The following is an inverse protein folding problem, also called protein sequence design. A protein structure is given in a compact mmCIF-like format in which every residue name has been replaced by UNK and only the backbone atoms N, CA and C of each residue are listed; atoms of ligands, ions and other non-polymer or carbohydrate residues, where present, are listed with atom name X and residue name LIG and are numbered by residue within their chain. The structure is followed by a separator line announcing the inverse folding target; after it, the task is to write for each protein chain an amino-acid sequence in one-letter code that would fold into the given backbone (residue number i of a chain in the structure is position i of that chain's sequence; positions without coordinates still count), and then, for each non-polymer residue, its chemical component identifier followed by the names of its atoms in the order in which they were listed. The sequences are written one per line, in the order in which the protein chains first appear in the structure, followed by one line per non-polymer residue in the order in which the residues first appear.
data_IF_837003341563
#
_entry.id   IF_837003341563
#
_cell.length_a   1.000
_cell.length_b   1.000
_cell.length_c   1.000
_cell.angle_alpha   90.00
_cell.angle_beta   90.00
_cell.angle_gamma   90.00
#
_symmetry.space_group_name_H-M   'P 1'
#
loop_
_entity.id
_entity.type
_entity.pdbx_description
1 polymer ?
#
# COMPACT_ATOMS: atom_id res chain seq x y z
N UNK A 1 16.75 -1.42 5.78
CA UNK A 1 15.64 -0.60 6.40
C UNK A 1 15.20 -2.13 6.39
N UNK A 2 14.71 -2.73 7.73
CA UNK A 2 13.76 -4.04 7.69
C UNK A 2 12.68 -3.52 8.02
N UNK A 3 11.29 -3.89 6.94
CA UNK A 3 10.13 -3.43 6.91
C UNK A 3 9.10 -4.73 7.88
N UNK A 4 8.18 -4.17 8.64
CA UNK A 4 7.78 -5.65 8.67
C UNK A 4 6.65 -6.32 8.19
N UNK A 5 6.64 -5.43 6.50
CA UNK A 5 5.98 -6.47 5.66
C UNK A 5 6.16 -5.50 4.74
N UNK A 6 5.93 -7.02 3.43
CA UNK A 6 5.75 -6.24 1.94
C UNK A 6 4.12 -5.86 1.35
N UNK A 7 4.06 -4.85 0.51
CA UNK A 7 3.44 -4.39 -0.33
C UNK A 7 2.87 -5.31 -1.71
N UNK A 8 1.91 -5.63 -1.81
CA UNK A 8 2.02 -6.24 -3.21
C UNK A 8 0.67 -5.88 -3.93
N UNK A 9 0.56 -5.22 -5.02
CA UNK A 9 -0.33 -4.98 -5.73
C UNK A 9 -0.94 -5.88 -6.68
N UNK A 10 -2.38 -5.77 -7.17
CA UNK A 10 -2.60 -6.89 -8.09
C UNK A 10 -3.87 -6.34 -8.67
N UNK A 11 -3.96 -6.56 -10.07
CA UNK A 11 -4.76 -5.56 -10.81
C UNK A 11 -5.66 -7.11 -11.82
N UNK A 12 -6.54 -7.60 -11.94
CA UNK A 12 -7.62 -8.72 -12.71
C UNK A 12 -7.02 -10.14 -12.27
N UNK A 13 -6.47 -10.31 -10.85
CA UNK A 13 -5.61 -11.33 -10.52
C UNK A 13 -4.11 -11.53 -10.70
N UNK A 14 -3.65 -10.51 -11.61
CA UNK A 14 -2.09 -10.28 -12.17
C UNK A 14 -1.28 -9.17 -10.93
N UNK A 15 -0.49 -10.30 -10.10
CA UNK A 15 0.60 -8.99 -9.81
C UNK A 15 1.00 -8.24 -10.19
N UNK A 16 1.01 -6.85 -9.90
CA UNK A 16 1.79 -5.68 -10.59
C UNK A 16 3.16 -5.62 -10.42
N UNK A 17 4.17 -5.77 -12.00
CA UNK A 17 5.33 -5.31 -11.74
C UNK A 17 5.80 -3.85 -12.15
N UNK A 18 7.14 -3.74 -11.66
CA UNK A 18 7.75 -2.39 -12.17
C UNK A 18 7.53 -1.95 -13.77
N UNK A 19 7.42 -3.03 -14.46
CA UNK A 19 7.42 -3.07 -16.08
C UNK A 19 6.08 -2.63 -16.52
N UNK A 20 4.97 -2.97 -15.77
CA UNK A 20 3.67 -2.78 -16.13
C UNK A 20 2.95 -1.38 -15.88
N UNK A 21 4.02 -0.83 -14.47
CA UNK A 21 3.87 0.37 -14.21
C UNK A 21 4.93 1.48 -14.73
N UNK A 22 5.83 0.70 -15.75
CA UNK A 22 7.21 1.68 -15.98
C UNK A 22 6.95 3.13 -16.70
N UNK A 23 5.28 3.14 -17.85
CA UNK A 23 4.89 4.77 -18.24
C UNK A 23 4.03 5.42 -17.80
N UNK A 24 3.70 5.00 -17.14
CA UNK A 24 2.66 6.00 -16.07
C UNK A 24 3.75 6.89 -15.34
N UNK A 25 3.27 8.22 -15.82
CA UNK A 25 3.54 9.64 -15.63
C UNK A 25 2.91 9.97 -14.20
N UNK A 26 1.90 9.69 -14.07
CA UNK A 26 0.52 10.34 -13.04
C UNK A 26 1.35 10.39 -11.59
N UNK A 27 1.45 10.94 -10.70
CA UNK A 27 2.32 10.59 -9.09
C UNK A 27 1.28 9.66 -8.68
N UNK A 28 0.49 9.12 -8.51
CA UNK A 28 -0.30 7.69 -8.41
C UNK A 28 0.47 6.19 -8.57
N UNK A 29 0.56 6.60 -9.83
CA UNK A 29 1.02 5.36 -11.12
C UNK A 29 2.52 4.95 -10.47
N UNK A 30 3.45 6.36 -10.55
CA UNK A 30 4.55 6.91 -9.60
C UNK A 30 4.84 6.27 -8.87
N UNK A 31 4.03 6.41 -7.77
CA UNK A 31 4.14 5.83 -6.24
C UNK A 31 3.86 4.51 -6.23
N UNK A 32 2.79 3.88 -6.42
CA UNK A 32 2.47 2.23 -7.45
C UNK A 32 3.52 1.70 -7.65
N UNK A 33 4.84 2.52 -8.64
CA UNK A 33 5.79 1.83 -8.98
C UNK A 33 6.87 1.35 -8.14
N UNK A 34 6.89 3.11 -7.36
CA UNK A 34 7.45 2.40 -6.22
C UNK A 34 7.71 1.44 -4.90
N UNK A 35 6.23 0.98 -4.60
CA UNK A 35 5.27 -0.07 -3.73
C UNK A 35 5.95 -1.34 -4.16
N UNK A 36 5.91 -1.49 -5.74
CA UNK A 36 6.59 -2.72 -6.64
C UNK A 36 7.84 -3.20 -6.50
N UNK A 37 8.66 -1.76 -6.30
CA UNK A 37 10.26 -2.09 -6.37
C UNK A 37 10.27 -2.15 -4.43
N UNK A 38 9.46 -1.73 -3.69
CA UNK A 38 9.85 -1.77 -1.95
C UNK A 38 10.54 -0.80 -1.97
N UNK A 39 10.52 0.44 -2.41
CA UNK A 39 11.09 1.82 -2.33
C UNK A 39 10.02 2.63 -1.43
N UNK A 40 9.74 2.82 -0.27
CA UNK A 40 8.76 2.90 0.19
C UNK A 40 8.68 4.95 0.68
N UNK A 41 9.61 4.92 0.99
CA UNK A 41 10.15 6.86 1.23
C UNK A 41 9.80 6.96 -0.41
N UNK A 42 10.51 6.55 -1.18
CA UNK A 42 10.10 7.50 -2.75
C UNK A 42 9.11 6.92 -3.32
N UNK A 43 8.28 5.90 -2.56
CA UNK A 43 6.59 5.74 -2.93
C UNK A 43 5.33 6.81 -1.68
N UNK A 44 6.20 7.17 -0.79
CA UNK A 44 5.46 8.36 0.24
C UNK A 44 5.08 9.69 -0.23
N UNK A 45 6.66 10.15 -1.02
CA UNK A 45 6.67 11.28 -1.69
C UNK A 45 5.64 11.15 -2.43
N UNK A 46 5.99 10.98 -3.85
CA UNK A 46 4.76 10.93 -4.97
C UNK A 46 3.27 10.79 -4.51
N UNK A 47 3.18 9.39 -3.97
CA UNK A 47 1.90 9.67 -3.18
C UNK A 47 0.88 11.02 -1.97
N UNK A 48 1.83 11.91 -1.60
CA UNK A 48 1.62 12.98 -1.11
C UNK A 48 1.54 13.68 -1.77
N UNK A 49 1.78 14.18 -3.03
CA UNK A 49 1.45 15.10 -4.47
C UNK A 49 0.18 14.26 -5.15
N UNK A 50 0.17 13.19 -5.18
CA UNK A 50 -1.22 12.72 -5.83
C UNK A 50 -2.48 13.28 -5.23
N UNK A 51 -3.48 13.26 -6.77
CA UNK A 51 -4.46 13.53 -6.80
C UNK A 51 -5.27 12.79 -5.38
N UNK A 52 -6.31 12.90 -4.39
CA UNK A 52 -6.77 12.20 -3.24
C UNK A 52 -7.72 11.00 -3.77
N UNK A 53 -7.60 9.91 -3.51
CA UNK A 53 -8.50 8.95 -4.00
C UNK A 53 -8.22 7.56 -3.15
N UNK A 54 -8.90 6.91 -3.30
CA UNK A 54 -8.79 5.52 -2.13
C UNK A 54 -6.98 4.95 -1.71
N UNK A 55 -6.75 4.58 -3.23
CA UNK A 55 -5.25 4.03 -3.05
C UNK A 55 -4.79 4.94 -2.45
N UNK A 56 -4.53 5.88 -2.76
CA UNK A 56 -3.30 6.99 -2.49
C UNK A 56 -3.39 6.90 -1.23
N UNK A 57 -4.85 6.86 0.14
CA UNK A 57 -4.86 6.66 1.59
C UNK A 57 -4.30 5.38 1.84
N UNK A 58 -4.88 4.65 1.59
CA UNK A 58 -4.81 3.38 1.41
C UNK A 58 -3.31 2.87 1.78
N UNK A 59 -2.70 3.29 0.41
CA UNK A 59 -1.11 2.87 0.22
C UNK A 59 -0.03 4.08 1.42
N UNK A 60 -0.56 4.57 1.23
CA UNK A 60 0.19 5.74 2.49
C UNK A 60 -0.58 5.29 3.99
N UNK A 61 -1.41 4.95 4.24
CA UNK A 61 -1.50 3.74 6.05
C UNK A 61 -0.36 2.60 5.37
N UNK A 62 -0.75 1.63 4.82
CA UNK A 62 -0.04 0.49 4.75
C UNK A 62 1.71 0.65 4.56
N UNK A 63 2.18 1.67 3.96
CA UNK A 63 3.49 1.70 3.99
C UNK A 63 4.33 2.51 5.35
N UNK A 64 2.98 3.31 6.11
CA UNK A 64 3.32 3.59 7.44
C UNK A 64 3.81 2.17 8.14
N UNK A 65 2.66 1.59 7.74
CA UNK A 65 2.56 0.40 9.10
C UNK A 65 3.75 -0.59 8.95
N UNK A 66 4.29 -0.59 7.64
CA UNK A 66 5.24 -1.42 7.08
C UNK A 66 6.50 -0.52 7.53
N UNK A 67 6.77 0.74 7.78
CA UNK A 67 7.67 1.08 8.67
C UNK A 67 7.60 1.37 9.92
N UNK A 68 6.72 0.60 11.12
CA UNK A 68 6.27 1.23 12.03
C UNK A 68 6.20 2.36 12.52
N UNK A 69 5.60 2.78 11.99
CA UNK A 69 4.74 4.24 11.70
C UNK A 69 3.41 4.08 12.32
N UNK A 70 3.09 3.33 12.98
CA UNK A 70 1.40 3.01 13.32
C UNK A 70 0.28 3.96 14.07
N UNK A 71 0.78 5.08 14.48
CA UNK A 71 -0.32 6.44 14.36
C UNK A 71 -0.22 6.82 12.75
N UNK A 72 0.35 7.12 12.63
CA UNK A 72 0.13 7.99 10.65
C UNK A 72 -0.53 6.91 10.05
N UNK A 73 -0.11 5.83 10.40
CA UNK A 73 -0.79 4.75 9.50
C UNK A 73 -1.90 4.63 9.73
N UNK A 74 -2.72 4.81 10.62
CA UNK A 74 -3.82 4.77 11.21
C UNK A 74 -4.53 6.05 10.15
N UNK A 75 -3.98 7.64 10.56
CA UNK A 75 -4.60 8.85 10.22
C UNK A 75 -5.00 8.74 8.75
N UNK A 76 -4.17 7.84 7.96
CA UNK A 76 -4.20 7.63 6.62
C UNK A 76 -5.16 6.69 6.10
N UNK A 77 -5.26 5.39 6.72
CA UNK A 77 -6.10 4.69 6.46
C UNK A 77 -7.69 4.95 6.82
N UNK A 78 -7.83 5.86 7.78
CA UNK A 78 -9.42 6.34 7.82
C UNK A 78 -9.65 7.02 7.04
N UNK A 79 -8.60 8.08 6.61
CA UNK A 79 -8.47 9.30 5.78
C UNK A 79 -9.40 8.44 4.36
N UNK A 80 -8.75 6.91 3.82
CA UNK A 80 -9.07 6.37 2.43
C UNK A 80 -10.49 5.76 1.96
N UNK A 81 -11.13 5.74 3.22
CA UNK A 81 -12.84 5.55 3.59
C UNK A 81 -13.50 6.60 2.62
N UNK A 82 -13.10 7.61 2.73
CA UNK A 82 -13.44 8.91 2.55
C UNK A 82 -14.37 9.24 0.61
N UNK A 83 -12.69 8.66 -0.03
CA UNK A 83 -12.52 8.73 -1.19
C UNK A 83 -12.92 7.93 -2.12
N UNK A 84 -13.21 7.92 -3.47
CA UNK A 84 -13.38 6.74 -4.21
C UNK A 84 -12.27 5.91 -4.76
N UNK A 85 -12.27 4.91 -5.07
CA UNK A 85 -11.01 4.34 -6.05
C UNK A 85 -11.24 5.00 -7.06
N UNK A 86 -9.93 5.04 -7.65
CA UNK A 86 -9.54 5.75 -8.61
C UNK A 86 -9.06 4.73 -9.81
N UNK A 87 -8.72 3.51 -9.18
CA UNK A 87 -8.41 1.83 -10.17
C UNK A 87 -8.95 0.93 -10.04
N UNK A 88 -8.71 0.37 -10.70
CA UNK A 88 -9.64 -1.31 -10.16
C UNK A 88 -7.93 -2.07 -9.84
N UNK A 89 -7.30 -1.96 -8.56
CA UNK A 89 -6.29 -1.92 -7.84
C UNK A 89 -6.14 -3.40 -6.44
N UNK A 90 -6.20 -4.24 -6.59
CA UNK A 90 -6.33 -4.77 -4.74
C UNK A 90 -4.83 -4.58 -4.24
N UNK A 91 -4.96 -4.66 -3.18
CA UNK A 91 -3.66 -4.42 -2.19
C UNK A 91 -3.42 -5.79 -1.28
N UNK A 92 -2.77 -6.11 -1.14
CA UNK A 92 -1.76 -7.33 -0.47
C UNK A 92 -1.21 -7.11 1.01
N UNK A 93 -1.15 -7.43 1.69
CA UNK A 93 -0.21 -7.40 2.70
C UNK A 93 0.98 -9.26 3.08
N UNK A 94 2.07 -9.14 2.61
CA UNK A 94 2.95 -10.22 2.71
C UNK A 94 3.73 -10.57 3.78
N UNK A 95 4.06 -11.33 4.84
CA UNK A 95 4.98 -11.34 5.59
C UNK A 95 5.61 -12.74 5.28
N UNK A 96 6.71 -12.60 4.42
CA UNK A 96 7.45 -13.81 4.28
C UNK A 96 7.95 -14.73 5.15
N UNK A 97 8.49 -14.46 6.41
CA UNK A 97 9.00 -14.96 7.42
C UNK A 97 8.05 -16.07 7.97
N UNK A 98 6.62 -15.76 7.78
CA UNK A 98 5.26 -15.88 8.59
C UNK A 98 4.55 -16.92 7.45
N UNK A 99 4.69 -16.85 5.92
CA UNK A 99 4.20 -17.34 4.89
C UNK A 99 2.72 -16.81 5.12
N UNK A 100 2.31 -15.33 5.80
CA UNK A 100 1.19 -14.91 5.70
C UNK A 100 0.86 -14.20 4.46
N UNK A 101 -0.10 -14.19 4.09
CA UNK A 101 -1.03 -13.06 3.06
C UNK A 101 -1.68 -12.62 3.34
N UNK A 102 -2.32 -11.31 3.06
CA UNK A 102 -3.69 -11.03 3.21
C UNK A 102 -4.29 -9.87 2.57
N UNK A 103 -5.28 -9.95 1.59
CA UNK A 103 -5.97 -9.08 0.96
C UNK A 103 -5.91 -7.85 2.04
N UNK A 104 -6.07 -6.49 1.60
CA UNK A 104 -6.48 -5.38 2.59
C UNK A 104 -7.51 -4.80 1.82
N UNK A 105 -8.62 -4.19 2.45
CA UNK A 105 -9.29 -3.36 2.51
C UNK A 105 -9.88 -2.12 3.31
N UNK A 106 -8.93 -1.98 4.64
CA UNK A 106 -8.72 -0.82 4.96
C UNK A 106 -8.44 -1.74 6.48
N UNK A 107 -8.47 -0.54 7.17
CA UNK A 107 -8.02 -0.71 8.87
C UNK A 107 -8.14 -1.31 9.52
N UNK A 108 -9.12 -1.85 9.47
CA UNK A 108 -9.81 -3.35 10.02
C UNK A 108 -9.12 -4.77 9.79
N UNK A 109 -8.35 -5.27 8.16
CA UNK A 109 -8.10 -5.63 7.65
C UNK A 109 -6.39 -5.52 8.35
N UNK A 110 -5.42 -4.65 8.33
CA UNK A 110 -4.56 -4.28 8.93
C UNK A 110 -4.45 -4.75 10.25
N UNK A 111 -5.10 -4.34 10.97
CA UNK A 111 -5.26 -4.45 12.34
C UNK A 111 -5.24 -5.92 12.98
N UNK A 112 -5.92 -6.56 12.25
CA UNK A 112 -6.18 -8.07 12.26
C UNK A 112 -4.63 -8.83 11.85
N UNK A 113 -4.45 -8.22 10.84
CA UNK A 113 -3.17 -8.82 10.48
C UNK A 113 -2.14 -8.52 11.58
N UNK A 114 -1.93 -7.19 12.18
CA UNK A 114 -1.05 -6.81 13.57
C UNK A 114 -0.98 -8.06 14.46
N UNK A 115 -2.05 -8.53 14.93
CA UNK A 115 -2.73 -9.51 15.78
C UNK A 115 -2.31 -11.28 15.35
N UNK A 116 -2.26 -11.32 14.38
CA UNK A 116 -1.62 -12.42 13.58
C UNK A 116 -0.12 -12.62 13.70
N UNK A 117 0.56 -11.25 13.21
CA UNK A 117 1.75 -11.30 13.14
C UNK A 117 2.37 -10.76 14.62
N UNK A 118 1.75 -11.07 15.90
CA UNK A 118 2.41 -10.46 17.36
C UNK A 118 2.47 -11.83 17.45
#
# INVERSE_FOLDING_TARGET
MRVRFRIALYRDGVRLTKEQLKDRKDPLGIGMRYVTEFKYLEATKWLMVAKDSYEKYLLLGLINFALAQDWLGREFLENASLYEPAENVQFFVEVPEKGLRAEIKGLRDVLNLQRLSA
#
